data_IF_630696298676
#
_entry.id   IF_630696298676
#
_cell.length_a   1.000
_cell.length_b   1.000
_cell.length_c   1.000
_cell.angle_alpha   90.00
_cell.angle_beta   90.00
_cell.angle_gamma   90.00
#
_symmetry.space_group_name_H-M   'P 1'
#
loop_
_entity.id
_entity.type
_entity.pdbx_description
1 polymer ?
#
# COMPACT_ATOMS: atom_id res chain seq x y z
N UNK A 1 38.10 -30.12 -80.93
CA UNK A 1 38.48 -29.49 -79.73
C UNK A 1 37.48 -28.41 -79.06
N UNK A 2 36.24 -28.83 -79.72
CA UNK A 2 35.09 -28.22 -79.82
C UNK A 2 33.85 -28.59 -79.21
N UNK A 3 33.74 -29.41 -78.57
CA UNK A 3 33.18 -30.43 -78.09
C UNK A 3 33.03 -30.64 -76.34
N UNK A 4 34.33 -30.56 -75.73
CA UNK A 4 34.02 -30.15 -74.72
C UNK A 4 33.88 -28.88 -73.88
N UNK A 5 33.49 -27.60 -74.98
CA UNK A 5 33.61 -26.27 -74.77
C UNK A 5 32.00 -26.46 -74.59
N UNK A 6 31.58 -26.84 -75.57
CA UNK A 6 29.63 -26.92 -75.56
C UNK A 6 29.40 -27.38 -74.15
N UNK A 7 29.71 -28.74 -73.66
CA UNK A 7 29.65 -29.08 -72.51
C UNK A 7 30.03 -28.56 -71.19
N UNK A 8 30.98 -27.76 -71.80
CA UNK A 8 31.31 -26.86 -70.53
C UNK A 8 30.21 -25.62 -69.92
N UNK A 9 29.72 -24.84 -71.59
CA UNK A 9 28.58 -23.97 -71.44
C UNK A 9 27.26 -24.20 -70.86
N UNK A 10 26.71 -25.96 -71.07
CA UNK A 10 25.53 -25.72 -70.64
C UNK A 10 25.62 -26.56 -69.05
N UNK A 11 26.89 -26.93 -68.81
CA UNK A 11 27.38 -26.82 -66.75
C UNK A 11 26.72 -25.48 -66.01
N UNK A 12 27.45 -24.58 -67.17
CA UNK A 12 27.34 -23.09 -66.51
C UNK A 12 26.10 -22.43 -66.37
N UNK A 13 25.31 -22.96 -67.80
CA UNK A 13 23.62 -22.14 -68.06
C UNK A 13 22.88 -23.11 -66.90
N UNK A 14 23.37 -24.91 -66.18
CA UNK A 14 22.18 -25.28 -65.54
C UNK A 14 22.30 -24.84 -64.59
N UNK A 15 23.18 -24.06 -63.70
CA UNK A 15 23.04 -23.19 -62.41
C UNK A 15 21.64 -22.76 -62.02
N UNK A 16 20.94 -23.17 -61.32
CA UNK A 16 20.16 -22.79 -61.25
C UNK A 16 19.80 -21.50 -59.34
N UNK A 17 19.54 -20.64 -59.90
CA UNK A 17 19.93 -19.35 -59.07
C UNK A 17 19.20 -19.64 -57.55
N UNK A 18 20.16 -20.22 -56.88
CA UNK A 18 20.11 -19.90 -55.34
C UNK A 18 19.31 -18.47 -54.79
N UNK A 19 17.83 -18.74 -54.20
CA UNK A 19 17.05 -18.14 -53.77
C UNK A 19 17.35 -17.88 -52.47
N UNK A 20 18.10 -16.91 -51.32
CA UNK A 20 18.65 -16.94 -50.22
C UNK A 20 18.18 -15.52 -49.70
N UNK A 21 17.26 -15.17 -48.58
CA UNK A 21 16.68 -14.03 -47.81
C UNK A 21 17.54 -14.27 -47.06
N UNK A 22 17.63 -13.05 -46.28
CA UNK A 22 18.36 -12.69 -44.24
C UNK A 22 17.46 -13.19 -43.44
N UNK A 23 18.10 -13.73 -42.65
CA UNK A 23 16.90 -14.34 -41.33
C UNK A 23 16.90 -12.85 -40.40
N UNK A 24 15.97 -12.16 -40.62
CA UNK A 24 15.71 -11.21 -39.36
C UNK A 24 15.17 -11.93 -38.21
N UNK A 25 15.78 -11.84 -36.77
CA UNK A 25 15.16 -11.94 -35.26
C UNK A 25 14.34 -10.51 -35.30
N UNK A 26 12.85 -11.38 -34.62
CA UNK A 26 12.16 -10.42 -34.23
C UNK A 26 11.58 -11.19 -32.83
N UNK A 27 12.17 -10.47 -31.84
CA UNK A 27 11.05 -10.92 -30.50
C UNK A 27 10.26 -11.49 -30.45
N UNK A 28 9.77 -12.42 -29.46
CA UNK A 28 7.79 -12.75 -29.55
C UNK A 28 7.04 -11.75 -28.03
N UNK A 29 8.01 -11.25 -27.29
CA UNK A 29 7.79 -10.38 -26.58
C UNK A 29 7.59 -9.29 -26.63
N UNK A 30 6.49 -8.51 -26.39
CA UNK A 30 6.22 -7.01 -27.28
C UNK A 30 6.88 -6.10 -26.67
N UNK A 31 7.37 -6.18 -25.33
CA UNK A 31 8.72 -5.19 -25.05
C UNK A 31 9.86 -5.70 -25.28
N UNK A 32 10.30 -6.09 -26.01
CA UNK A 32 11.57 -6.13 -26.64
C UNK A 32 11.43 -5.82 -28.45
N UNK A 33 9.70 -5.22 -29.16
CA UNK A 33 9.61 -4.85 -29.97
C UNK A 33 9.20 -5.98 -30.79
N UNK A 34 8.48 -6.92 -30.41
CA UNK A 34 7.85 -7.50 -30.69
C UNK A 34 6.26 -7.74 -31.57
N UNK A 35 5.99 -8.92 -32.18
CA UNK A 35 3.88 -8.45 -32.16
C UNK A 35 3.56 -7.51 -30.92
N UNK A 36 3.12 -6.81 -30.81
CA UNK A 36 2.20 -6.45 -29.50
C UNK A 36 1.06 -7.30 -29.33
N UNK A 37 -0.01 -8.31 -30.02
CA UNK A 37 -0.85 -9.18 -30.15
C UNK A 37 -0.05 -10.30 -29.13
N UNK A 38 0.60 -10.32 -29.33
CA UNK A 38 1.18 -11.65 -28.27
C UNK A 38 1.12 -11.62 -26.35
N UNK A 39 1.10 -10.00 -26.55
CA UNK A 39 1.11 -8.98 -24.91
C UNK A 39 0.11 -10.41 -24.01
N UNK A 40 -1.41 -10.37 -24.49
CA UNK A 40 -2.11 -10.87 -23.66
C UNK A 40 -1.66 -12.74 -23.46
N UNK A 41 -1.77 -12.98 -24.11
CA UNK A 41 -1.25 -14.43 -24.27
C UNK A 41 0.05 -15.01 -23.53
N UNK A 42 0.86 -14.06 -23.52
CA UNK A 42 1.85 -13.88 -22.67
C UNK A 42 1.87 -14.09 -21.04
N UNK A 43 0.86 -12.84 -20.90
CA UNK A 43 0.54 -12.46 -19.84
C UNK A 43 -0.03 -13.56 -19.10
N UNK A 44 -1.55 -14.27 -20.13
CA UNK A 44 -2.26 -15.00 -19.50
C UNK A 44 -1.27 -16.33 -19.08
N UNK A 45 -0.14 -16.81 -19.84
CA UNK A 45 0.43 -18.10 -19.30
C UNK A 45 1.42 -17.70 -18.03
N UNK A 46 1.85 -16.21 -17.85
CA UNK A 46 2.55 -16.05 -16.83
C UNK A 46 1.55 -16.02 -15.36
N UNK A 47 0.40 -15.71 -15.45
CA UNK A 47 -0.72 -15.76 -14.32
C UNK A 47 -1.01 -16.85 -14.15
N UNK A 48 -1.20 -17.80 -15.61
CA UNK A 48 -1.52 -19.17 -15.13
C UNK A 48 -0.46 -20.10 -14.48
N UNK A 49 0.74 -19.68 -14.51
CA UNK A 49 1.98 -20.23 -13.29
C UNK A 49 2.60 -19.32 -12.70
N UNK A 50 1.71 -18.27 -12.02
CA UNK A 50 2.16 -17.71 -11.10
C UNK A 50 1.49 -18.76 -9.76
N UNK A 51 2.36 -18.79 -9.18
CA UNK A 51 2.07 -19.23 -7.45
C UNK A 51 2.67 -18.67 -6.48
N UNK A 52 2.89 -17.45 -6.68
CA UNK A 52 3.41 -16.18 -5.55
C UNK A 52 1.74 -15.72 -5.48
N UNK A 53 1.55 -16.03 -3.91
CA UNK A 53 0.25 -15.30 -3.30
C UNK A 53 0.89 -14.41 -2.00
N UNK A 54 0.23 -13.37 -1.85
CA UNK A 54 0.92 -13.03 -0.70
C UNK A 54 0.60 -13.80 0.76
N UNK A 55 1.60 -13.59 1.77
CA UNK A 55 1.24 -14.16 2.54
C UNK A 55 -0.07 -13.80 3.93
N UNK A 56 -0.64 -14.41 4.05
CA UNK A 56 -2.44 -14.34 4.49
C UNK A 56 -1.28 -14.30 6.29
N UNK A 57 -1.52 -12.88 6.65
CA UNK A 57 -1.61 -13.18 8.33
C UNK A 57 -2.86 -13.00 8.83
N UNK A 58 -2.80 -14.59 9.12
CA UNK A 58 -4.23 -15.07 9.77
C UNK A 58 -3.77 -14.97 11.67
N UNK A 59 -4.79 -13.49 11.40
CA UNK A 59 -4.82 -13.31 13.13
C UNK A 59 -6.04 -14.22 13.71
N UNK A 60 -5.85 -14.06 15.32
CA UNK A 60 -6.08 -15.14 15.82
C UNK A 60 -7.78 -14.60 16.42
N UNK A 61 -9.04 -15.04 16.75
CA UNK A 61 -10.10 -14.59 17.24
C UNK A 61 -9.33 -13.37 18.10
N UNK A 62 -8.96 -13.52 19.30
CA UNK A 62 -7.95 -12.79 20.63
C UNK A 62 -7.48 -11.43 19.60
N UNK A 63 -6.73 -11.86 18.80
CA UNK A 63 -5.98 -10.58 18.11
C UNK A 63 -6.97 -9.47 17.09
N UNK A 64 -7.97 -10.27 16.33
CA UNK A 64 -9.09 -9.57 15.74
C UNK A 64 -10.20 -8.31 16.77
N UNK A 65 -10.12 -9.41 18.53
CA UNK A 65 -10.97 -8.72 19.11
C UNK A 65 -10.61 -7.72 19.36
N UNK A 66 -9.30 -7.87 20.01
CA UNK A 66 -8.15 -6.95 20.36
C UNK A 66 -8.12 -5.69 19.73
N UNK A 67 -7.74 -5.46 18.42
CA UNK A 67 -8.00 -4.66 17.15
C UNK A 67 -9.48 -3.81 16.93
N UNK A 68 -10.40 -4.82 17.34
CA UNK A 68 -11.68 -3.99 17.22
C UNK A 68 -11.75 -2.96 18.55
N UNK A 69 -11.42 -3.65 19.38
CA UNK A 69 -11.49 -3.15 21.00
C UNK A 69 -10.63 -1.48 21.02
N UNK A 70 -9.49 -2.12 20.30
CA UNK A 70 -8.57 -0.59 20.18
C UNK A 70 -9.13 0.44 19.26
N UNK A 71 -9.45 -0.21 17.89
CA UNK A 71 -10.30 1.21 17.24
C UNK A 71 -11.17 1.49 17.86
N UNK A 72 -12.63 1.09 18.72
CA UNK A 72 -13.30 1.58 18.97
C UNK A 72 -13.39 2.02 20.43
N UNK A 73 -11.99 2.01 21.01
CA UNK A 73 -11.70 2.80 21.95
C UNK A 73 -10.86 4.70 21.60
N UNK A 74 -9.78 4.36 20.57
CA UNK A 74 -9.84 5.40 19.53
C UNK A 74 -10.47 6.03 18.92
N UNK A 75 -11.47 5.79 18.53
CA UNK A 75 -12.41 6.71 17.78
C UNK A 75 -13.54 7.21 19.08
N UNK A 76 -13.36 6.46 19.75
CA UNK A 76 -14.30 7.01 21.32
C UNK A 76 -13.24 8.48 21.65
N UNK A 77 -12.07 8.41 22.37
CA UNK A 77 -11.26 9.26 22.56
C UNK A 77 -11.18 10.43 21.61
N UNK A 78 -10.91 10.35 20.21
CA UNK A 78 -11.01 11.36 19.06
C UNK A 78 -12.33 11.87 19.17
N UNK A 79 -13.32 11.38 19.21
CA UNK A 79 -14.55 12.11 19.40
C UNK A 79 -14.72 13.09 20.72
N UNK A 80 -14.43 12.55 21.72
CA UNK A 80 -14.27 13.26 23.07
C UNK A 80 -13.41 14.44 23.27
N UNK A 81 -11.80 14.58 22.48
CA UNK A 81 -10.89 15.35 22.09
C UNK A 81 -11.28 16.39 21.56
N UNK A 82 -12.33 16.18 20.52
CA UNK A 82 -12.81 17.35 19.26
C UNK A 82 -13.96 17.78 20.40
N UNK A 83 -14.61 17.21 20.36
CA UNK A 83 -15.82 17.69 21.48
C UNK A 83 -15.44 18.69 22.85
N UNK A 84 -14.49 18.40 23.25
CA UNK A 84 -13.52 18.76 24.13
C UNK A 84 -13.02 20.49 23.10
N UNK A 85 -12.19 20.14 22.54
CA UNK A 85 -11.25 21.08 21.82
C UNK A 85 -12.25 21.82 21.17
N UNK A 86 -13.53 21.78 21.16
CA UNK A 86 -14.74 22.89 20.33
C UNK A 86 -15.37 23.06 21.52
N UNK A 87 -15.37 22.78 22.29
CA UNK A 87 -16.12 23.24 23.92
C UNK A 87 -17.92 23.08 23.39
N UNK A 88 -17.77 21.92 22.49
CA UNK A 88 -19.34 21.10 22.31
C UNK A 88 -19.58 20.41 23.79
N UNK A 89 -18.67 20.40 24.65
CA UNK A 89 -18.75 20.00 26.10
C UNK A 89 -19.64 20.82 26.54
N UNK A 90 -20.61 19.60 26.94
CA UNK A 90 -21.64 20.16 28.33
C UNK A 90 -21.05 20.79 29.25
N UNK A 91 -21.18 22.00 29.97
CA UNK A 91 -20.40 22.54 31.32
C UNK A 91 -21.42 22.42 32.29
N UNK A 92 -20.90 21.49 33.35
CA UNK A 92 -21.95 21.17 34.25
C UNK A 92 -22.29 21.86 35.49
N UNK A 93 -21.85 23.21 35.18
CA UNK A 93 -22.19 24.63 35.35
C UNK A 93 -23.68 24.98 35.09
N UNK A 94 -23.93 24.56 33.59
CA UNK A 94 -25.03 24.71 33.01
C UNK A 94 -25.81 24.21 32.83
N UNK A 95 -25.44 23.23 32.86
CA UNK A 95 -26.41 21.61 32.64
C UNK A 95 -26.36 20.77 33.68
N UNK A 96 -27.06 20.70 34.56
CA UNK A 96 -27.28 19.77 35.94
C UNK A 96 -27.10 17.89 35.37
N UNK A 97 -27.17 18.10 34.03
CA UNK A 97 -27.98 16.42 33.96
C UNK A 97 -26.64 15.73 32.76
N UNK A 98 -25.76 16.55 32.69
CA UNK A 98 -24.65 16.15 31.77
C UNK A 98 -23.34 15.82 33.19
N UNK A 99 -22.57 14.82 32.48
CA UNK A 99 -21.65 13.85 33.00
C UNK A 99 -20.56 14.74 32.07
N UNK A 100 -19.52 15.17 33.26
CA UNK A 100 -18.50 16.15 32.89
C UNK A 100 -17.20 15.04 31.83
N UNK A 101 -16.60 15.61 30.92
CA UNK A 101 -15.73 15.00 30.03
C UNK A 101 -14.22 14.59 30.67
N UNK A 102 -14.09 13.10 30.76
CA UNK A 102 -13.02 12.50 31.49
C UNK A 102 -11.52 13.12 30.75
N UNK A 103 -11.76 14.13 30.05
CA UNK A 103 -10.57 14.47 29.71
C UNK A 103 -10.49 15.88 30.07
N UNK A 104 -11.73 16.58 30.53
CA UNK A 104 -11.41 17.98 30.90
C UNK A 104 -9.56 18.08 32.26
N UNK A 105 -9.44 17.22 32.74
CA UNK A 105 -8.18 17.49 33.47
C UNK A 105 -7.48 16.51 32.46
N UNK A 106 -5.88 16.42 33.07
CA UNK A 106 -4.66 15.78 32.59
C UNK A 106 -4.64 14.50 32.69
N UNK A 107 -4.71 13.58 31.47
CA UNK A 107 -5.24 12.34 31.68
C UNK A 107 -3.94 11.29 31.46
N UNK A 108 -4.07 9.83 32.06
CA UNK A 108 -3.14 9.30 31.29
C UNK A 108 -3.48 7.75 30.96
N UNK A 109 -3.59 7.41 30.00
CA UNK A 109 -4.26 5.93 29.40
C UNK A 109 -3.53 4.96 29.27
N UNK A 110 -3.33 3.97 29.08
CA UNK A 110 -2.93 2.70 28.68
C UNK A 110 -3.49 1.37 27.51
N UNK A 111 -3.01 1.59 26.56
CA UNK A 111 -3.64 0.77 25.26
C UNK A 111 -2.50 -0.25 25.12
N UNK A 112 -2.61 -1.13 25.26
CA UNK A 112 -1.59 -2.60 24.75
C UNK A 112 0.11 -2.04 25.11
N UNK A 113 1.13 -1.71 24.24
CA UNK A 113 2.21 -1.26 24.42
C UNK A 113 1.97 0.14 24.45
N UNK A 114 0.79 1.40 24.04
CA UNK A 114 1.21 2.77 24.02
C UNK A 114 0.67 3.16 25.74
N UNK A 115 1.28 4.16 26.01
CA UNK A 115 1.31 5.12 27.36
C UNK A 115 0.29 6.41 26.61
N UNK A 116 -0.83 7.00 26.39
CA UNK A 116 -1.47 8.10 25.79
C UNK A 116 -1.33 8.98 27.04
N UNK A 117 -0.93 9.54 27.08
CA UNK A 117 -1.13 11.10 27.96
C UNK A 117 -1.82 12.45 26.93
N UNK A 118 -2.46 12.99 27.76
CA UNK A 118 -3.23 13.86 27.42
C UNK A 118 -3.49 14.94 27.86
N UNK A 119 -2.44 16.35 28.03
CA UNK A 119 -2.65 17.41 28.64
C UNK A 119 -3.55 18.71 27.74
N UNK A 120 -4.23 18.98 28.63
CA UNK A 120 -5.48 19.62 28.39
C UNK A 120 -5.50 21.04 29.84
N UNK A 121 -4.40 21.20 30.15
CA UNK A 121 -4.01 22.29 30.88
C UNK A 121 -3.33 23.58 30.05
N UNK A 122 -3.53 23.51 28.65
CA UNK A 122 -3.10 24.82 28.08
C UNK A 122 -4.27 25.31 27.66
N UNK A 123 -4.44 26.56 27.30
CA UNK A 123 -5.45 27.29 27.25
C UNK A 123 -6.12 27.50 25.29
N UNK A 124 -4.58 27.25 24.40
CA UNK A 124 -4.77 27.07 23.43
C UNK A 124 -4.71 25.89 22.74
N UNK A 125 -4.33 24.82 23.44
CA UNK A 125 -4.42 23.53 22.46
C UNK A 125 -4.40 22.40 23.33
N UNK A 126 -4.87 20.92 23.22
CA UNK A 126 -4.80 19.87 23.60
C UNK A 126 -3.56 19.36 23.05
N UNK A 127 -3.12 18.51 23.87
CA UNK A 127 -1.73 17.97 23.43
C UNK A 127 -1.80 16.10 23.84
N UNK A 128 -1.82 15.56 23.18
CA UNK A 128 -1.56 14.40 23.36
C UNK A 128 -0.31 13.37 23.07
N UNK A 129 0.33 12.90 24.25
CA UNK A 129 1.46 12.13 23.78
C UNK A 129 1.47 10.74 23.79
N UNK A 130 1.99 10.22 22.79
CA UNK A 130 1.93 9.03 22.56
C UNK A 130 3.56 8.26 22.66
N UNK A 131 3.68 7.60 23.58
CA UNK A 131 4.88 7.00 23.80
C UNK A 131 4.35 5.30 23.58
N UNK A 132 5.27 4.83 22.84
CA UNK A 132 5.54 3.66 22.68
C UNK A 132 6.26 3.02 23.93
N UNK A 133 5.80 1.45 24.37
CA UNK A 133 6.12 1.32 26.01
C UNK A 133 7.77 0.45 25.36
N UNK A 134 7.77 -0.49 24.25
CA UNK A 134 8.72 -1.13 23.82
C UNK A 134 9.86 -0.23 22.63
N UNK A 135 10.03 0.64 22.48
CA UNK A 135 10.70 1.31 21.44
C UNK A 135 11.31 2.31 21.71
N UNK A 136 10.52 3.34 23.05
CA UNK A 136 10.74 4.51 23.52
C UNK A 136 10.06 5.60 22.78
N UNK A 137 9.37 5.12 21.83
CA UNK A 137 9.05 6.47 19.75
C UNK A 137 7.81 6.83 21.01
N UNK A 138 8.98 8.46 20.76
CA UNK A 138 7.27 9.47 21.12
C UNK A 138 6.60 10.36 19.68
N UNK A 139 5.47 10.51 20.05
CA UNK A 139 4.69 10.92 19.10
C UNK A 139 3.73 12.11 19.50
N UNK A 140 3.80 12.75 19.60
CA UNK A 140 3.22 14.26 20.17
C UNK A 140 2.09 15.17 19.07
N UNK A 141 0.88 15.03 19.42
CA UNK A 141 -0.36 15.33 17.88
C UNK A 141 -0.85 16.32 19.28
N UNK A 142 -1.07 18.19 18.56
CA UNK A 142 -1.40 19.22 19.05
C UNK A 142 -2.75 19.54 18.09
N UNK A 143 -3.97 19.53 19.03
CA UNK A 143 -4.92 19.74 18.81
C UNK A 143 -5.35 21.07 18.79
N UNK A 144 -5.47 22.52 18.31
CA UNK A 144 -5.80 23.70 18.53
C UNK A 144 -7.26 23.81 19.72
N UNK A 145 -7.35 24.16 20.28
CA UNK A 145 -8.35 24.69 20.97
C UNK A 145 -9.33 25.80 20.55
N UNK A 146 -10.62 25.83 20.04
CA UNK A 146 -11.30 26.70 19.81
C UNK A 146 -12.55 27.28 20.26
N UNK A 147 -12.02 27.90 21.43
CA UNK A 147 -13.28 28.83 22.25
C UNK A 147 -13.71 30.24 21.43
#
# INVERSE_FOLDING_TARGET
MNISKSVFLTLILATSWANASELVYKPINPSFGGNPMNGSFLLGKAQAQNKHKAPLNRKSYAEKFQESLERAYINKMVREITDLAFGDTCDVATDAECEPSIFNEDSIFTSGDYLIEIITSNTDSITVQITNSLTGEITIIEVPRFG
#
